data_IF_663298719502
#
_entry.id   IF_663298719502
#
_cell.length_a   1.000
_cell.length_b   1.000
_cell.length_c   1.000
_cell.angle_alpha   90.00
_cell.angle_beta   90.00
_cell.angle_gamma   90.00
#
_symmetry.space_group_name_H-M   'P 1'
#
loop_
_entity.id
_entity.type
_entity.pdbx_description
1 polymer ?
#
# COMPACT_ATOMS: atom_id res chain seq x y z
N UNK A 1 23.10 -8.66 -12.21
CA UNK A 1 22.78 -8.39 -10.99
C UNK A 1 22.98 -7.62 -9.88
N UNK A 2 24.29 -7.25 -9.86
CA UNK A 2 25.07 -6.31 -9.37
C UNK A 2 24.76 -4.97 -9.08
N UNK A 3 24.37 -4.54 -10.37
CA UNK A 3 23.85 -2.92 -10.33
C UNK A 3 22.73 -2.67 -10.46
N UNK A 4 21.34 -3.78 -10.41
CA UNK A 4 19.93 -3.38 -9.80
C UNK A 4 20.23 -3.50 -8.45
N UNK A 5 20.66 -4.50 -7.64
CA UNK A 5 20.80 -3.79 -6.19
C UNK A 5 21.48 -2.76 -5.24
N UNK A 6 22.81 -2.42 -6.19
CA UNK A 6 22.91 -1.35 -6.42
C UNK A 6 22.42 0.72 -6.42
N UNK A 7 21.56 0.48 -7.40
CA UNK A 7 20.78 1.19 -7.74
C UNK A 7 19.12 0.87 -6.53
N UNK A 8 19.05 -0.34 -6.81
CA UNK A 8 17.58 -0.43 -5.13
C UNK A 8 18.54 0.68 -3.83
N UNK A 9 19.67 -0.21 -3.37
CA UNK A 9 20.18 0.71 -1.72
C UNK A 9 20.11 1.91 -2.08
N UNK A 10 20.36 2.51 -3.21
CA UNK A 10 20.90 3.39 -3.62
C UNK A 10 19.47 4.75 -3.29
N UNK A 11 18.37 4.40 -4.31
CA UNK A 11 17.22 4.99 -4.68
C UNK A 11 16.55 4.73 -2.65
N UNK A 12 16.40 3.33 -2.37
CA UNK A 12 15.90 3.25 -1.07
C UNK A 12 16.67 4.42 0.37
N UNK A 13 18.19 3.90 -0.01
CA UNK A 13 18.47 5.79 0.60
C UNK A 13 18.59 6.65 0.78
N UNK A 14 18.07 7.27 -0.70
CA UNK A 14 17.55 8.59 -0.49
C UNK A 14 16.30 9.33 -0.27
N UNK A 15 14.89 7.93 -0.36
CA UNK A 15 14.40 7.92 0.48
C UNK A 15 13.85 8.05 1.84
N UNK A 16 14.65 7.35 2.88
CA UNK A 16 14.97 7.13 3.96
C UNK A 16 15.95 8.38 4.53
N UNK A 17 16.61 9.53 3.53
CA UNK A 17 17.30 10.43 3.95
C UNK A 17 16.46 11.56 4.55
N UNK A 18 15.40 11.73 3.74
CA UNK A 18 14.14 12.39 3.59
C UNK A 18 13.47 12.89 4.60
N UNK A 19 13.41 13.92 5.68
CA UNK A 19 13.21 14.22 6.63
C UNK A 19 11.34 13.83 6.25
N UNK A 20 11.07 14.02 5.50
CA UNK A 20 9.29 14.27 5.47
C UNK A 20 9.01 12.79 5.51
N UNK A 21 9.52 11.50 5.17
CA UNK A 21 9.73 10.18 5.20
C UNK A 21 9.51 9.62 6.82
N UNK A 22 9.93 10.34 7.56
CA UNK A 22 9.91 9.96 8.97
C UNK A 22 8.95 11.07 9.35
N UNK A 23 8.45 12.13 9.22
CA UNK A 23 7.80 12.98 9.76
C UNK A 23 6.34 12.16 9.47
N UNK A 24 6.37 12.21 8.06
CA UNK A 24 5.06 11.03 7.36
C UNK A 24 4.45 9.69 8.70
N UNK A 25 5.60 9.29 8.88
CA UNK A 25 5.73 7.90 9.44
C UNK A 25 5.38 8.69 10.39
N UNK A 26 5.70 9.25 11.45
CA UNK A 26 5.28 9.34 12.85
C UNK A 26 3.87 10.58 12.73
N UNK A 27 3.81 10.99 12.09
CA UNK A 27 2.38 12.05 12.31
C UNK A 27 1.25 10.82 12.25
N UNK A 28 1.60 10.01 11.09
CA UNK A 28 0.34 8.87 11.10
C UNK A 28 0.72 7.56 12.12
N UNK A 29 1.78 7.47 12.67
CA UNK A 29 1.87 6.44 13.75
C UNK A 29 1.16 6.84 15.15
N UNK A 30 1.40 8.29 15.52
CA UNK A 30 0.51 8.97 15.91
C UNK A 30 -0.86 8.88 15.95
N UNK A 31 -1.39 8.75 14.56
CA UNK A 31 -2.74 8.96 14.67
C UNK A 31 -2.96 7.62 14.45
N UNK A 32 -2.63 6.67 14.35
CA UNK A 32 -3.20 4.79 14.60
C UNK A 32 -3.42 4.92 16.43
N UNK A 33 -2.44 4.98 17.12
CA UNK A 33 -2.10 5.19 18.41
C UNK A 33 -3.55 5.75 19.06
N UNK A 34 -3.85 7.27 18.78
CA UNK A 34 -4.62 8.16 19.12
C UNK A 34 -6.02 7.36 18.42
N UNK A 35 -5.93 6.41 17.35
CA UNK A 35 -7.67 5.34 17.06
C UNK A 35 -8.30 5.12 18.04
N UNK A 36 -7.50 4.62 19.42
CA UNK A 36 -8.16 3.75 20.38
C UNK A 36 -9.30 4.66 21.27
N UNK A 37 -9.14 6.23 21.19
CA UNK A 37 -9.59 7.16 21.72
C UNK A 37 -11.24 7.61 21.59
N UNK A 38 -11.18 7.02 19.60
CA UNK A 38 -11.98 7.24 19.43
C UNK A 38 -13.18 5.75 19.74
N UNK A 39 -12.80 5.00 19.75
CA UNK A 39 -13.86 3.96 19.97
C UNK A 39 -15.09 4.17 21.27
N UNK A 40 -14.24 4.96 22.48
CA UNK A 40 -15.19 5.65 23.29
C UNK A 40 -16.46 5.86 22.44
N UNK A 41 -16.63 6.32 21.75
CA UNK A 41 -17.80 7.42 20.80
C UNK A 41 -19.10 5.87 20.24
N UNK A 42 -17.95 4.72 19.50
CA UNK A 42 -18.58 3.51 18.75
C UNK A 42 -18.97 2.80 19.75
N UNK A 43 -20.52 2.57 20.43
CA UNK A 43 -21.70 2.30 20.82
C UNK A 43 -21.75 0.79 20.84
N UNK A 44 -20.85 -0.09 19.33
CA UNK A 44 -21.15 -1.37 19.09
C UNK A 44 -20.47 -2.43 18.13
N UNK A 45 -19.09 -1.22 18.14
CA UNK A 45 -17.71 -2.61 17.22
C UNK A 45 -16.75 -2.19 17.74
N UNK A 46 -16.36 -2.07 19.10
CA UNK A 46 -15.20 -1.21 19.25
C UNK A 46 -14.02 -2.34 19.13
N UNK A 47 -12.96 -3.31 18.63
CA UNK A 47 -12.00 -3.60 18.30
C UNK A 47 -12.06 -3.29 16.54
N UNK A 48 -13.19 -3.09 15.76
CA UNK A 48 -13.25 -3.24 14.09
C UNK A 48 -12.90 -2.30 13.51
N UNK A 49 -13.53 -1.20 14.36
CA UNK A 49 -13.06 0.42 14.21
C UNK A 49 -11.73 1.07 14.30
N UNK A 50 -10.98 0.23 15.37
CA UNK A 50 -9.88 0.36 15.26
C UNK A 50 -8.83 -0.28 14.12
N UNK A 51 -8.77 -1.05 13.62
CA UNK A 51 -8.27 -2.42 12.47
C UNK A 51 -8.76 -1.34 11.03
N UNK A 52 -10.00 -1.10 11.06
CA UNK A 52 -10.08 -0.31 9.91
C UNK A 52 -9.56 0.87 9.59
N UNK A 53 -9.44 1.79 10.31
CA UNK A 53 -8.69 3.10 10.33
C UNK A 53 -7.05 2.75 10.32
N UNK A 54 -6.85 1.83 11.18
CA UNK A 54 -5.31 1.28 10.94
C UNK A 54 -4.86 0.82 9.82
N UNK A 55 -5.99 -0.20 8.86
CA UNK A 55 -5.07 -0.53 7.69
C UNK A 55 -5.78 0.78 6.90
N UNK A 56 -6.57 1.51 7.18
CA UNK A 56 -6.87 2.66 5.89
C UNK A 56 -5.48 3.67 6.42
N UNK A 57 -4.94 3.96 7.32
CA UNK A 57 -3.92 4.79 7.66
C UNK A 57 -2.55 4.77 6.83
N UNK A 58 -2.32 3.10 7.28
CA UNK A 58 -0.89 2.20 6.41
C UNK A 58 -1.70 2.71 4.43
N UNK A 59 -2.47 2.29 4.06
CA UNK A 59 -2.74 2.24 3.38
C UNK A 59 -2.82 3.97 2.38
N UNK A 60 -3.01 4.80 3.38
CA UNK A 60 -2.69 6.21 3.21
C UNK A 60 -1.32 7.05 3.17
N UNK A 61 -0.38 6.13 4.17
CA UNK A 61 0.49 6.51 4.11
C UNK A 61 1.86 6.24 2.37
N UNK A 62 1.11 4.67 2.71
CA UNK A 62 2.01 4.11 1.30
C UNK A 62 1.95 4.63 0.05
N UNK A 63 0.49 5.59 -0.26
CA UNK A 63 -0.47 6.13 -1.33
C UNK A 63 0.77 7.67 -1.49
N UNK A 64 0.75 8.44 0.18
CA UNK A 64 1.63 9.42 -0.09
C UNK A 64 3.24 9.55 -0.17
N UNK A 65 3.59 8.49 0.18
CA UNK A 65 4.91 8.57 -0.11
C UNK A 65 5.56 7.43 -1.12
N UNK A 66 4.39 6.88 -2.10
CA UNK A 66 4.50 6.31 -3.31
C UNK A 66 4.50 7.81 -4.64
N UNK A 67 3.22 8.75 -4.12
CA UNK A 67 2.85 9.83 -5.26
C UNK A 67 4.27 10.99 -5.06
N UNK A 68 4.72 11.20 -3.92
CA UNK A 68 5.52 11.97 -3.36
C UNK A 68 7.03 11.90 -3.77
N UNK A 69 7.53 10.47 -2.98
CA UNK A 69 8.84 10.34 -3.35
C UNK A 69 9.59 9.89 -4.27
N UNK A 70 8.32 8.81 -4.81
CA UNK A 70 8.75 7.85 -6.60
C UNK A 70 8.73 9.17 -7.98
N UNK A 71 8.03 10.41 -7.43
CA UNK A 71 8.67 11.34 -8.58
C UNK A 71 9.71 11.81 -8.17
N UNK A 72 10.45 12.27 -6.67
CA UNK A 72 11.15 13.53 -6.69
C UNK A 72 12.56 12.76 -7.38
N UNK A 73 12.74 11.50 -7.19
CA UNK A 73 13.96 10.62 -7.08
C UNK A 73 13.98 10.46 -8.87
N UNK A 74 13.17 10.19 -9.43
CA UNK A 74 12.71 10.18 -10.69
C UNK A 74 13.08 11.56 -11.43
N UNK A 75 12.26 12.45 -11.23
CA UNK A 75 12.27 13.51 -12.37
C UNK A 75 13.69 14.32 -11.32
N UNK A 76 14.43 14.32 -9.91
CA UNK A 76 15.44 14.89 -9.97
C UNK A 76 16.99 14.47 -10.88
N UNK A 77 16.60 12.65 -11.16
CA UNK A 77 17.71 12.23 -11.93
C UNK A 77 17.45 12.63 -13.71
N UNK A 78 16.49 13.16 -14.00
CA UNK A 78 16.17 13.47 -15.13
C UNK A 78 16.56 14.74 -15.70
N UNK A 79 15.96 15.90 -14.42
CA UNK A 79 16.13 17.41 -14.63
C UNK A 79 18.00 17.77 -14.65
N UNK A 80 18.50 17.08 -13.67
CA UNK A 80 19.74 17.40 -13.31
C UNK A 80 20.66 16.75 -14.35
N UNK A 81 21.59 17.92 -15.21
CA UNK A 81 22.19 17.41 -16.93
C UNK A 81 23.56 16.32 -16.25
N UNK A 82 23.23 15.45 -15.28
CA UNK A 82 24.60 14.46 -15.35
C UNK A 82 23.85 13.15 -15.65
N UNK A 83 22.84 12.98 -16.10
CA UNK A 83 22.15 12.09 -17.03
C UNK A 83 23.11 11.79 -18.84
N UNK A 84 23.47 12.59 -19.10
CA UNK A 84 24.48 12.71 -20.62
C UNK A 84 25.68 12.12 -20.35
N UNK A 85 26.34 12.35 -18.68
CA UNK A 85 27.92 12.30 -18.35
C UNK A 85 27.41 10.94 -17.82
N UNK A 86 26.68 10.79 -17.25
CA UNK A 86 26.11 8.64 -16.70
C UNK A 86 25.99 7.29 -17.68
N UNK A 87 25.54 8.21 -18.69
CA UNK A 87 25.32 7.60 -20.19
C UNK A 87 26.90 6.44 -21.06
N UNK A 88 28.06 7.31 -20.53
CA UNK A 88 29.09 6.71 -20.73
C UNK A 88 29.78 4.92 -20.21
N UNK A 89 28.59 4.32 -19.69
CA UNK A 89 28.09 3.15 -18.91
C UNK A 89 26.95 2.78 -19.21
N UNK A 90 26.97 1.48 -20.13
CA UNK A 90 26.00 1.22 -20.85
C UNK A 90 24.83 0.24 -20.24
N UNK A 91 24.40 0.96 -19.39
CA UNK A 91 23.23 0.82 -18.39
C UNK A 91 22.40 -0.04 -19.23
N UNK A 92 21.53 -0.99 -19.26
CA UNK A 92 20.26 -1.39 -19.71
C UNK A 92 18.82 -0.39 -19.26
N UNK A 93 18.04 0.23 -19.95
CA UNK A 93 17.20 1.35 -19.47
C UNK A 93 16.19 0.33 -18.66
N UNK A 94 16.08 -1.12 -18.81
CA UNK A 94 14.84 -2.05 -17.86
C UNK A 94 15.49 -2.45 -16.65
N UNK A 95 17.43 -2.31 -16.58
CA UNK A 95 18.15 -2.62 -15.09
C UNK A 95 17.74 -1.34 -14.38
N UNK A 96 17.78 -0.11 -14.87
CA UNK A 96 17.29 1.33 -13.89
C UNK A 96 15.91 1.01 -13.69
N UNK A 97 14.71 1.02 -14.60
CA UNK A 97 13.78 0.93 -13.62
C UNK A 97 13.29 0.19 -12.44
N UNK A 98 13.69 -1.59 -12.98
CA UNK A 98 13.90 -1.98 -11.88
C UNK A 98 14.76 -2.04 -10.74
N UNK A 99 15.52 -1.94 -10.60
CA UNK A 99 16.64 -1.24 -9.76
C UNK A 99 15.29 -0.17 -8.59
N UNK A 100 15.04 0.92 -9.16
CA UNK A 100 14.29 2.06 -8.76
C UNK A 100 12.80 0.97 -7.95
N UNK A 101 12.16 0.73 -9.34
CA UNK A 101 10.93 -0.15 -8.33
C UNK A 101 11.42 -0.59 -7.04
N UNK A 102 12.44 -1.85 -7.22
CA UNK A 102 12.44 -2.47 -5.82
C UNK A 102 13.16 -1.55 -4.50
N UNK A 103 13.83 -0.81 -5.55
CA UNK A 103 14.44 0.46 -3.76
C UNK A 103 13.10 1.31 -3.34
N UNK A 104 12.12 1.32 -4.15
CA UNK A 104 10.92 2.06 -3.29
C UNK A 104 10.43 1.31 -2.95
N UNK A 105 10.01 0.05 -2.97
CA UNK A 105 9.42 -1.15 -2.70
C UNK A 105 10.23 -1.49 -1.18
N UNK A 106 11.53 -1.29 -0.84
CA UNK A 106 11.69 -1.64 0.36
C UNK A 106 11.94 -0.40 1.20
N UNK A 107 11.70 0.29 0.77
CA UNK A 107 11.38 1.68 1.53
C UNK A 107 9.70 1.44 1.92
N UNK A 108 8.73 1.62 1.35
CA UNK A 108 7.95 0.82 1.91
C UNK A 108 7.29 -0.16 2.42
N UNK A 109 8.21 -1.23 2.47
CA UNK A 109 8.17 -2.37 3.17
C UNK A 109 8.36 -1.99 4.65
N UNK A 110 9.04 -1.44 4.92
CA UNK A 110 10.27 -1.03 6.40
C UNK A 110 8.88 -0.04 6.97
N UNK A 111 8.46 1.36 6.13
CA UNK A 111 7.17 1.73 6.47
C UNK A 111 5.84 1.19 6.99
N UNK A 112 5.40 0.29 6.48
CA UNK A 112 4.35 -0.55 6.39
C UNK A 112 4.71 -1.68 7.48
N UNK A 113 5.80 -1.90 8.21
CA UNK A 113 6.00 -2.86 8.75
C UNK A 113 6.29 -2.16 10.37
N UNK A 114 6.56 -1.23 9.95
CA UNK A 114 6.89 0.03 11.24
C UNK A 114 5.09 0.45 11.67
N UNK A 115 4.29 0.78 10.74
CA UNK A 115 2.90 1.34 10.85
C UNK A 115 1.89 -0.16 11.31
N UNK A 116 2.56 -1.47 11.05
CA UNK A 116 1.90 -2.67 11.42
C UNK A 116 2.42 -3.37 12.41
N UNK A 117 3.37 -2.74 12.85
CA UNK A 117 3.48 -3.16 14.56
C UNK A 117 2.84 -2.10 15.43
N UNK A 118 3.05 -0.28 15.23
CA UNK A 118 2.50 0.20 15.90
C UNK A 118 0.64 -0.56 16.05
N UNK A 119 0.08 -0.89 14.99
CA UNK A 119 -1.35 -1.01 15.13
C UNK A 119 -1.50 -2.08 15.97
N UNK A 120 -0.43 -3.32 15.56
CA UNK A 120 -0.56 -4.08 16.72
C UNK A 120 -0.33 -4.08 17.87
N UNK A 121 0.43 -3.28 18.44
CA UNK A 121 0.64 -2.46 19.80
C UNK A 121 -0.59 -1.77 20.22
N UNK A 122 -1.30 -1.27 19.86
CA UNK A 122 -2.76 -0.20 19.89
C UNK A 122 -3.51 -1.13 20.03
N UNK A 123 -3.65 -2.81 18.80
CA UNK A 123 -4.64 -3.76 19.60
C UNK A 123 -4.22 -3.98 21.06
N UNK A 124 -3.40 -4.43 21.29
CA UNK A 124 -2.75 -4.86 22.32
C UNK A 124 -3.32 -3.58 23.70
N UNK A 125 -2.97 -2.72 23.66
CA UNK A 125 -2.96 -1.87 24.75
C UNK A 125 -4.54 -1.97 24.61
N UNK A 126 -5.69 -1.62 24.02
CA UNK A 126 -6.56 -1.47 24.10
C UNK A 126 -7.78 -2.87 24.48
N UNK A 127 -7.08 -4.19 24.34
CA UNK A 127 -7.30 -5.06 24.63
C UNK A 127 -7.30 -5.39 26.43
N UNK A 128 -5.64 -4.67 26.66
CA UNK A 128 -5.71 -4.76 27.87
C UNK A 128 -6.89 -4.47 29.11
N UNK A 129 -6.95 -3.04 28.17
CA UNK A 129 -7.65 -1.98 29.34
C UNK A 129 -8.86 -2.17 29.41
N UNK A 130 -9.76 -2.77 28.35
CA UNK A 130 -11.13 -3.46 28.15
C UNK A 130 -10.87 -4.84 29.10
N UNK A 131 -9.95 -5.92 29.51
CA UNK A 131 -10.01 -6.86 30.22
C UNK A 131 -9.97 -6.52 31.74
N UNK A 132 -9.16 -5.08 32.24
CA UNK A 132 -9.26 -5.17 33.44
C UNK A 132 -10.42 -3.93 33.69
N UNK A 133 -10.78 -3.94 33.51
CA UNK A 133 -12.45 -2.96 33.55
C UNK A 133 -13.50 -3.88 33.25
N UNK A 134 -13.86 -5.04 32.41
CA UNK A 134 -15.04 -5.34 32.24
C UNK A 134 -15.28 -7.25 32.70
N UNK A 135 -15.74 -7.90 32.20
CA UNK A 135 -16.50 -9.41 32.44
C UNK A 135 -15.35 -9.92 32.24
N UNK A 136 -14.61 -9.98 31.50
CA UNK A 136 -13.39 -11.08 30.84
C UNK A 136 -12.56 -11.42 32.08
N UNK A 137 -12.17 -11.33 33.32
CA UNK A 137 -11.49 -11.57 34.37
C UNK A 137 -12.21 -13.00 34.67
N UNK A 138 -13.49 -12.64 34.46
CA UNK A 138 -14.60 -14.36 35.05
C UNK A 138 -15.00 -15.00 34.26
N UNK A 139 -14.30 -14.87 32.96
CA UNK A 139 -14.99 -16.06 31.55
C UNK A 139 -13.40 -16.28 31.71
N UNK A 140 -12.11 -15.55 32.01
CA UNK A 140 -10.74 -16.49 32.01
C UNK A 140 -10.65 -17.42 33.25
N UNK A 141 -11.08 -16.55 34.21
CA UNK A 141 -11.02 -17.46 35.87
C UNK A 141 -11.77 -18.33 35.74
N UNK A 142 -13.12 -19.03 35.20
CA UNK A 142 -14.14 -19.98 35.40
C UNK A 142 -13.61 -20.84 33.80
N UNK A 143 -13.12 -20.62 32.95
CA UNK A 143 -12.15 -21.43 31.63
C UNK A 143 -10.76 -22.32 32.64
N UNK A 144 -10.59 -22.32 33.56
CA UNK A 144 -9.38 -22.41 34.02
C UNK A 144 -7.79 -21.60 33.33
N UNK A 145 -8.34 -20.76 32.42
CA UNK A 145 -6.96 -20.40 31.89
C UNK A 145 -6.12 -18.51 32.78
N UNK A 146 -4.98 -18.82 32.53
CA UNK A 146 -4.38 -17.57 32.91
C UNK A 146 -5.82 -16.36 32.47
N UNK A 147 -5.69 -14.93 32.74
CA UNK A 147 -6.50 -14.14 32.12
C UNK A 147 -5.09 -13.76 30.81
N UNK A 148 -3.88 -13.72 30.64
CA UNK A 148 -3.26 -13.24 29.45
C UNK A 148 -3.21 -14.42 28.76
N UNK A 149 -3.90 -15.42 28.82
CA UNK A 149 -3.39 -17.01 27.61
C UNK A 149 -4.81 -16.92 27.07
N UNK A 150 -5.94 -16.63 27.84
CA UNK A 150 -7.35 -16.18 27.64
C UNK A 150 -7.55 -14.74 26.40
N UNK A 151 -6.09 -13.77 27.10
CA UNK A 151 -6.07 -12.60 25.94
C UNK A 151 -5.73 -12.80 24.93
N UNK A 152 -4.65 -13.54 25.16
CA UNK A 152 -3.50 -13.76 23.89
C UNK A 152 -4.37 -14.62 23.04
N UNK A 153 -5.14 -15.52 22.77
CA UNK A 153 -5.86 -16.85 22.11
C UNK A 153 -7.26 -16.09 21.37
N UNK A 154 -7.91 -15.42 22.27
CA UNK A 154 -9.11 -15.33 21.57
C UNK A 154 -9.42 -14.05 21.34
N UNK A 155 -8.55 -12.90 21.40
CA UNK A 155 -8.52 -11.73 20.91
C UNK A 155 -7.01 -11.18 20.54
N UNK A 156 -5.89 -11.47 20.21
CA UNK A 156 -4.55 -10.95 20.18
C UNK A 156 -4.42 -11.64 18.79
N UNK A 157 -4.48 -12.87 18.85
CA UNK A 157 -3.61 -13.84 17.53
C UNK A 157 -4.68 -13.55 16.24
N UNK A 158 -6.02 -13.58 16.56
CA UNK A 158 -7.12 -13.73 14.97
C UNK A 158 -7.46 -12.01 14.37
N UNK A 159 -6.48 -11.05 16.07
CA UNK A 159 -7.23 -9.35 15.21
C UNK A 159 -5.10 -9.40 14.60
N UNK A 160 -4.56 -9.91 15.26
CA UNK A 160 -2.95 -9.28 14.44
C UNK A 160 -2.94 -10.29 13.16
N UNK A 161 -3.39 -11.55 12.99
CA UNK A 161 -3.91 -12.08 11.57
C UNK A 161 -4.48 -11.29 10.44
N UNK A 162 -5.38 -10.78 10.92
CA UNK A 162 -6.22 -9.55 9.92
C UNK A 162 -5.41 -8.61 9.57
N UNK A 163 -4.71 -7.84 10.61
CA UNK A 163 -3.85 -6.91 10.15
C UNK A 163 -2.28 -7.07 9.19
N UNK A 164 -2.20 -8.22 9.64
CA UNK A 164 -1.01 -8.63 8.85
C UNK A 164 -1.16 -8.60 7.41
N UNK A 165 -2.21 -9.40 7.07
CA UNK A 165 -3.12 -9.66 5.89
C UNK A 165 -4.01 -8.44 4.93
N UNK A 166 -3.76 -7.20 6.12
CA UNK A 166 -4.25 -6.23 5.44
C UNK A 166 -2.88 -5.23 5.07
N UNK A 167 -2.39 -5.47 5.79
CA UNK A 167 -0.61 -4.73 5.51
C UNK A 167 0.07 -5.04 4.36
N UNK A 168 -0.31 -6.38 4.26
CA UNK A 168 0.08 -6.91 3.09
C UNK A 168 -0.61 -6.73 2.02
N UNK A 169 -1.67 -6.74 2.05
CA UNK A 169 -2.85 -6.18 0.34
C UNK A 169 -2.01 -4.67 0.45
N UNK A 170 -2.75 -3.60 1.43
CA UNK A 170 -1.80 -2.16 1.22
C UNK A 170 -0.38 -2.45 0.61
N UNK A 171 0.90 -3.02 1.04
CA UNK A 171 1.50 -3.24 0.32
C UNK A 171 1.61 -3.12 -0.99
N UNK A 172 1.19 -4.51 -1.37
CA UNK A 172 1.06 -4.83 -3.07
C UNK A 172 0.00 -4.02 -3.27
N UNK A 173 -0.81 -3.46 -3.24
CA UNK A 173 -1.52 -1.66 -3.89
C UNK A 173 -0.48 -0.85 -4.07
N UNK A 174 0.36 -0.21 -2.52
CA UNK A 174 1.73 0.17 -3.44
C UNK A 174 2.47 0.36 -4.14
N UNK A 175 2.84 -1.13 -4.37
CA UNK A 175 3.82 -1.58 -5.46
C UNK A 175 3.33 -1.55 -6.55
N UNK A 176 2.31 -1.84 -7.14
CA UNK A 176 1.54 -1.50 -8.25
C UNK A 176 1.29 0.03 -8.84
N UNK A 177 1.16 0.44 -7.63
CA UNK A 177 0.86 1.82 -7.73
C UNK A 177 2.41 2.93 -8.10
N UNK A 178 3.45 2.47 -6.99
CA UNK A 178 4.92 2.55 -7.36
C UNK A 178 5.42 2.20 -8.98
N UNK A 179 5.13 1.29 -9.44
CA UNK A 179 5.30 0.80 -10.83
C UNK A 179 4.73 1.68 -11.82
N UNK A 180 3.09 2.01 -11.86
CA UNK A 180 2.98 3.03 -12.71
C UNK A 180 3.43 4.67 -12.69
N UNK A 181 3.52 4.80 -11.55
CA UNK A 181 3.91 6.26 -10.66
C UNK A 181 5.55 6.49 -11.31
N UNK A 182 6.36 5.83 -11.59
CA UNK A 182 7.62 5.57 -11.82
C UNK A 182 7.55 5.35 -13.64
N UNK A 183 6.66 4.87 -13.85
CA UNK A 183 6.87 5.01 -15.54
C UNK A 183 5.80 5.98 -16.10
N UNK A 184 5.66 6.69 -15.21
CA UNK A 184 4.57 8.02 -15.88
C UNK A 184 6.08 8.77 -15.51
N UNK A 185 6.71 8.85 -14.52
CA UNK A 185 7.49 9.62 -14.19
C UNK A 185 8.94 10.07 -15.28
N UNK A 186 9.08 8.87 -15.58
CA UNK A 186 9.49 8.72 -16.87
C UNK A 186 9.50 9.60 -18.00
N UNK A 187 8.21 10.09 -18.61
CA UNK A 187 7.39 10.58 -19.57
C UNK A 187 7.30 12.09 -19.45
N UNK A 188 6.71 12.15 -18.01
CA UNK A 188 6.00 13.36 -17.76
C UNK A 188 6.71 14.26 -16.62
N UNK A 189 6.79 15.89 -16.58
CA UNK A 189 6.90 16.58 -15.51
C UNK A 189 6.43 16.09 -14.64
N UNK A 190 6.90 16.49 -12.92
CA UNK A 190 6.95 15.81 -12.07
C UNK A 190 5.22 16.13 -11.29
N UNK A 191 4.59 17.81 -12.13
CA UNK A 191 2.89 17.75 -11.47
C UNK A 191 2.00 16.90 -12.34
N UNK A 192 2.63 16.85 -13.65
CA UNK A 192 1.60 15.79 -14.14
C UNK A 192 1.32 14.51 -13.87
N UNK A 193 2.79 13.94 -13.17
CA UNK A 193 3.05 12.64 -12.68
C UNK A 193 2.23 12.32 -11.80
N UNK A 194 2.68 13.47 -10.65
CA UNK A 194 1.66 13.17 -9.42
C UNK A 194 0.22 13.66 -9.59
N UNK A 195 -0.17 14.18 -10.22
CA UNK A 195 -1.80 14.35 -10.29
C UNK A 195 -2.43 13.07 -11.31
N UNK A 196 -1.48 12.64 -12.15
CA UNK A 196 -2.23 11.34 -13.13
C UNK A 196 -1.90 9.57 -12.01
N UNK A 197 -0.89 10.37 -11.37
CA UNK A 197 -1.14 9.08 -10.36
C UNK A 197 -1.89 8.74 -9.43
N UNK A 198 -2.74 10.09 -8.69
CA UNK A 198 -3.43 10.22 -7.76
C UNK A 198 -4.84 9.66 -8.28
N UNK A 199 -4.77 10.30 -9.44
CA UNK A 199 -6.53 10.28 -10.48
C UNK A 199 -6.24 8.66 -10.56
N UNK A 200 -5.13 7.98 -10.95
CA UNK A 200 -5.12 6.02 -11.15
C UNK A 200 -5.29 5.63 -10.03
N UNK A 201 -5.04 6.59 -8.60
CA UNK A 201 -5.09 5.55 -7.41
C UNK A 201 -6.91 5.69 -7.46
N UNK A 202 -7.64 6.71 -7.34
CA UNK A 202 -8.71 6.73 -6.83
C UNK A 202 -9.73 5.98 -7.77
N UNK A 203 -9.49 5.80 -9.11
CA UNK A 203 -10.47 5.41 -10.42
C UNK A 203 -9.84 3.89 -10.30
N UNK A 204 -8.84 3.22 -9.60
CA UNK A 204 -8.58 2.64 -9.52
C UNK A 204 -9.25 1.44 -8.40
N UNK A 205 -9.37 2.37 -7.67
CA UNK A 205 -10.26 1.83 -6.34
C UNK A 205 -11.71 1.99 -6.86
N UNK A 206 -12.07 2.98 -7.58
CA UNK A 206 -13.32 3.14 -7.96
C UNK A 206 -13.85 1.81 -9.17
N UNK A 207 -13.00 1.05 -9.71
CA UNK A 207 -12.83 0.25 -10.90
C UNK A 207 -13.89 -0.62 -10.77
N UNK A 208 -14.26 -0.96 -9.70
CA UNK A 208 -15.35 -2.10 -9.60
C UNK A 208 -16.39 -1.71 -9.11
N UNK A 209 -16.57 -0.57 -8.77
CA UNK A 209 -17.95 -0.02 -8.92
C UNK A 209 -18.69 0.54 -9.59
N UNK A 210 -17.69 1.27 -10.37
CA UNK A 210 -17.70 1.86 -11.57
C UNK A 210 -18.46 0.42 -12.92
N UNK A 211 -17.61 -0.30 -12.89
CA UNK A 211 -18.49 -1.87 -14.15
C UNK A 211 -19.63 -2.28 -13.20
N UNK A 212 -19.67 -2.60 -11.79
CA UNK A 212 -21.31 -2.70 -11.39
C UNK A 212 -22.11 -1.80 -11.42
N UNK A 213 -22.18 -0.90 -11.31
CA UNK A 213 -22.74 0.72 -11.38
C UNK A 213 -23.24 0.65 -12.70
N UNK A 214 -21.87 0.96 -13.49
CA UNK A 214 -22.56 1.08 -15.23
C UNK A 214 -23.22 0.07 -16.05
N UNK A 215 -22.37 -1.70 -15.65
CA UNK A 215 -23.12 -2.68 -16.31
C UNK A 215 -24.68 -2.95 -15.83
N UNK A 216 -25.60 -2.28 -14.93
CA UNK A 216 -26.69 -2.16 -14.51
C UNK A 216 -27.57 -1.02 -15.53
N UNK A 217 -27.00 -0.44 -16.27
CA UNK A 217 -27.56 0.25 -17.19
C UNK A 217 -28.07 -0.25 -18.34
N UNK A 218 -28.80 -0.33 -18.97
CA UNK A 218 -29.58 -0.60 -20.58
C UNK A 218 -28.93 -0.41 -21.07
N UNK A 219 -28.48 0.83 -21.37
CA UNK A 219 -27.86 1.63 -22.26
C UNK A 219 -26.19 0.56 -22.48
N UNK A 220 -25.59 0.25 -23.83
CA UNK A 220 -24.92 -0.27 -24.49
C UNK A 220 -23.26 0.63 -24.55
N UNK A 221 -23.65 2.16 -24.72
CA UNK A 221 -22.06 2.63 -24.89
C UNK A 221 -22.18 2.93 -23.37
N UNK A 222 -22.68 3.00 -22.16
CA UNK A 222 -22.33 3.38 -21.02
C UNK A 222 -21.64 2.09 -20.47
N UNK A 223 -22.27 0.36 -20.50
CA UNK A 223 -21.90 -0.27 -20.11
C UNK A 223 -20.34 -0.61 -20.96
N UNK A 224 -19.92 -0.30 -22.22
CA UNK A 224 -19.04 -0.19 -22.80
C UNK A 224 -17.65 0.65 -22.44
N UNK A 225 -18.16 1.87 -21.50
CA UNK A 225 -17.37 2.70 -21.42
C UNK A 225 -16.61 2.09 -19.70
N UNK A 226 -17.56 1.54 -19.14
CA UNK A 226 -17.24 1.15 -18.00
C UNK A 226 -16.10 -0.21 -18.04
N UNK A 227 -16.36 -1.31 -19.47
CA UNK A 227 -15.44 -2.26 -19.65
C UNK A 227 -14.09 -1.50 -19.94
N UNK A 228 -14.26 -0.51 -20.63
CA UNK A 228 -12.68 0.05 -20.96
C UNK A 228 -11.81 0.42 -20.05
N UNK A 229 -12.52 1.35 -18.90
CA UNK A 229 -11.85 1.90 -18.07
C UNK A 229 -11.51 1.09 -17.00
N UNK A 230 -11.89 -0.40 -16.81
CA UNK A 230 -12.23 -1.77 -15.86
C UNK A 230 -10.95 -2.66 -16.08
N UNK A 231 -10.73 -2.39 -17.45
CA UNK A 231 -9.52 -3.53 -18.10
C UNK A 231 -8.23 -2.15 -18.16
N UNK A 232 -8.67 -1.26 -18.78
CA UNK A 232 -7.07 -0.24 -18.96
C UNK A 232 -6.56 0.29 -17.35
N UNK A 233 -7.19 0.39 -16.29
CA UNK A 233 -6.49 0.77 -14.77
C UNK A 233 -6.46 -0.39 -14.02
N UNK A 234 -5.75 -0.33 -13.27
CA UNK A 234 -5.04 -1.18 -12.23
C UNK A 234 -6.44 -1.41 -10.89
N UNK A 235 -7.10 -2.35 -10.80
CA UNK A 235 -8.50 -2.79 -10.13
C UNK A 235 -7.52 -2.97 -8.37
N UNK A 236 -7.40 -1.56 -8.24
CA UNK A 236 -7.37 -1.61 -6.44
C UNK A 236 -8.39 -2.64 -5.26
N UNK A 237 -9.34 -2.49 -5.95
CA UNK A 237 -10.53 -2.90 -4.84
C UNK A 237 -10.07 -4.26 -4.48
N UNK A 238 -9.11 -5.13 -5.55
CA UNK A 238 -8.21 -6.20 -5.13
C UNK A 238 -7.30 -6.77 -3.63
N UNK A 239 -6.80 -4.86 -3.85
CA UNK A 239 -6.39 -5.34 -2.35
C UNK A 239 -6.66 -4.64 -1.37
N UNK A 240 -7.85 -3.58 -1.60
CA UNK A 240 -8.18 -2.86 -0.69
C UNK A 240 -9.86 -3.38 -0.29
N UNK A 241 -9.85 -4.47 0.87
CA UNK A 241 -10.46 -4.87 1.31
C UNK A 241 -11.40 -4.54 2.73
N UNK A 242 -11.08 -3.72 2.90
CA UNK A 242 -11.38 -2.53 4.15
C UNK A 242 -12.73 -3.17 4.73
N UNK A 243 -13.75 -3.81 4.22
CA UNK A 243 -15.38 -4.25 5.14
C UNK A 243 -14.94 -5.30 5.59
N UNK A 244 -14.06 -6.41 5.18
CA UNK A 244 -13.48 -7.92 5.66
C UNK A 244 -12.80 -7.57 6.46
N UNK A 245 -12.09 -6.47 6.06
CA UNK A 245 -10.80 -6.55 7.88
C UNK A 245 -11.65 -5.53 8.95
N UNK A 246 -12.50 -4.93 8.97
CA UNK A 246 -13.30 -4.35 9.49
C UNK A 246 -14.63 -5.41 10.35
N UNK A 247 -14.96 -6.44 9.38
CA UNK A 247 -15.46 -7.75 10.21
C UNK A 247 -14.60 -8.57 10.88
N UNK A 248 -13.28 -8.40 11.08
CA UNK A 248 -13.13 -9.20 11.56
C UNK A 248 -12.36 -10.70 10.47
N UNK A 249 -12.92 -10.65 9.58
CA UNK A 249 -12.83 -11.89 8.43
C UNK A 249 -11.39 -11.82 8.54
N UNK A 250 -10.91 -13.53 8.42
CA UNK A 250 -9.51 -13.64 8.15
C UNK A 250 -9.61 -14.47 6.52
N UNK A 251 -8.45 -13.49 5.81
CA UNK A 251 -8.84 -13.93 4.30
C UNK A 251 -8.19 -15.05 3.75
N UNK A 252 -8.83 -15.60 2.69
CA UNK A 252 -8.08 -17.06 2.64
C UNK A 252 -6.89 -17.05 1.86
N UNK A 253 -5.59 -18.05 2.06
CA UNK A 253 -4.49 -18.07 1.44
C UNK A 253 -4.82 -17.69 -0.30
N UNK A 254 -5.52 -18.30 -0.82
CA UNK A 254 -5.86 -18.27 -2.12
C UNK A 254 -5.85 -16.84 -2.69
N UNK A 255 -6.16 -16.69 -1.80
CA UNK A 255 -6.69 -14.71 -2.17
C UNK A 255 -5.85 -14.22 -2.30
N UNK A 256 -5.09 -14.17 -1.25
CA UNK A 256 -3.55 -13.61 -1.07
C UNK A 256 -2.57 -14.03 -2.37
N UNK A 257 -2.89 -15.19 -2.48
CA UNK A 257 -1.86 -15.87 -3.81
C UNK A 257 -2.51 -15.11 -5.49
N UNK A 258 -3.19 -15.08 -5.21
CA UNK A 258 -3.94 -14.45 -6.64
C UNK A 258 -4.08 -12.93 -6.43
N UNK A 259 -4.16 -12.24 -5.25
CA UNK A 259 -3.78 -10.78 -5.15
C UNK A 259 -2.34 -10.47 -5.96
N UNK A 260 -1.69 -11.57 -4.51
CA UNK A 260 0.10 -11.22 -5.18
C UNK A 260 0.07 -11.41 -6.99
N UNK A 261 -0.14 -12.62 -7.33
CA UNK A 261 0.18 -12.90 -8.51
C UNK A 261 -0.58 -11.87 -9.56
N UNK A 262 -1.74 -11.25 -9.55
CA UNK A 262 -2.40 -10.30 -10.09
C UNK A 262 -1.38 -9.00 -10.44
N UNK A 263 -1.00 -8.31 -9.24
CA UNK A 263 0.31 -7.41 -8.76
C UNK A 263 1.40 -7.53 -9.28
N UNK A 264 1.84 -9.08 -9.32
CA UNK A 264 3.23 -9.22 -10.04
C UNK A 264 3.31 -8.86 -11.57
N UNK A 265 2.13 -9.37 -12.44
CA UNK A 265 2.09 -9.65 -13.38
C UNK A 265 1.44 -8.20 -14.06
N UNK A 266 0.61 -7.13 -13.30
CA UNK A 266 0.13 -5.92 -13.84
C UNK A 266 1.63 -4.92 -13.52
N UNK A 267 2.79 -5.25 -12.55
CA UNK A 267 3.57 -4.66 -12.48
C UNK A 267 5.07 -4.77 -13.85
N UNK A 268 4.65 -6.31 -14.13
CA UNK A 268 5.58 -6.73 -15.12
C UNK A 268 5.21 -6.33 -16.11
N UNK A 269 3.72 -6.19 -16.81
CA UNK A 269 3.25 -5.57 -18.03
C UNK A 269 3.59 -4.21 -18.34
N UNK A 270 3.36 -3.31 -16.90
CA UNK A 270 3.84 -1.57 -16.98
C UNK A 270 5.24 -1.11 -17.04
N UNK A 271 6.05 -1.94 -16.58
CA UNK A 271 7.40 -1.90 -16.89
C UNK A 271 7.71 -2.22 -18.07
N UNK A 272 7.47 -3.34 -18.81
CA UNK A 272 7.14 -3.74 -20.11
C UNK A 272 6.94 -2.54 -20.91
N UNK A 273 5.87 -2.10 -20.93
CA UNK A 273 5.17 -1.32 -21.56
C UNK A 273 6.47 0.38 -21.36
N UNK A 274 6.13 0.39 -20.12
CA UNK A 274 7.67 1.81 -19.68
C UNK A 274 8.86 1.66 -20.55
N UNK A 275 9.93 0.34 -20.59
CA UNK A 275 10.70 -0.03 -21.23
C UNK A 275 10.92 -0.07 -22.38
N UNK A 276 9.53 -0.24 -23.68
CA UNK A 276 9.63 0.30 -24.74
C UNK A 276 9.31 1.11 -25.42
N UNK A 277 8.94 2.22 -24.57
CA UNK A 277 8.54 3.49 -25.16
C UNK A 277 9.79 4.59 -24.89
N UNK A 278 10.53 3.80 -23.98
CA UNK A 278 12.01 4.36 -23.21
C UNK A 278 12.88 3.71 -24.45
N UNK A 279 12.78 2.99 -25.10
CA UNK A 279 13.64 2.30 -25.91
C UNK A 279 13.59 3.39 -27.05
N UNK A 280 12.15 3.80 -27.46
CA UNK A 280 12.40 4.51 -28.61
C UNK A 280 12.84 6.13 -28.83
N UNK A 281 12.72 6.67 -27.56
CA UNK A 281 13.34 7.55 -27.73
C UNK A 281 14.59 7.97 -27.39
N UNK A 282 15.38 8.09 -28.64
CA UNK A 282 16.83 8.64 -28.98
C UNK A 282 16.77 9.88 -27.99
N UNK A 283 17.63 10.18 -27.41
CA UNK A 283 17.93 10.89 -26.50
C UNK A 283 18.66 11.72 -27.28
N UNK A 284 18.31 13.23 -27.73
CA UNK A 284 18.73 13.95 -28.69
C UNK A 284 19.17 14.56 -27.60
#
# INVERSE_FOLDING_TARGET
>A
MGNIFVIARATNGLITRQAFYYLLLFILAVLIYMSQTLVLFAFSYEANMIREMGIATISLWGLIIVVVMSQTIVTAELEDRTAVTLLSKPIKKSEFLLGKLFGVLLSIFFGVLFLTAILILTIWDYTHAELFEGTGFIDAYKGGMSIVEFTYRNFFIPHAFVILEGAFLSFLQCAVLSAVCISLAAFFPMLVTVATTMLIYILGNLSTYIKVGLGKADSLPLTAIGNFFYYLLPNFGYFNLQTAFSEGNIISFKYLLFASIYGVIYIAIVLTIATAIFNRREIR
#
